data_IF_835424913333
#
_entry.id   IF_835424913333
#
_cell.length_a   1.000
_cell.length_b   1.000
_cell.length_c   1.000
_cell.angle_alpha   90.00
_cell.angle_beta   90.00
_cell.angle_gamma   90.00
#
_symmetry.space_group_name_H-M   'P 1'
#
loop_
_entity.id
_entity.type
_entity.pdbx_description
1 polymer ?
#
# COMPACT_ATOMS: atom_id res chain seq x y z
N UNK A 1 19.28 -10.38 5.33
CA UNK A 1 17.80 -9.27 4.67
C UNK A 1 18.36 -8.24 5.08
N UNK A 2 18.51 -7.67 3.73
CA UNK A 2 18.00 -5.87 3.80
C UNK A 2 16.91 -5.73 3.36
N UNK A 3 16.21 -4.72 4.00
CA UNK A 3 14.82 -4.23 4.97
C UNK A 3 14.52 -2.38 3.69
N UNK A 4 14.58 -2.35 2.57
CA UNK A 4 14.60 -1.46 1.67
C UNK A 4 13.80 -0.28 1.74
N UNK A 5 13.02 0.18 0.82
CA UNK A 5 11.71 0.57 0.31
C UNK A 5 10.59 -0.38 0.37
N UNK A 6 9.64 0.21 0.16
CA UNK A 6 8.66 -0.87 0.51
C UNK A 6 7.84 -0.67 -0.98
N UNK A 7 7.55 -1.86 -2.03
CA UNK A 7 6.85 -1.29 -3.34
C UNK A 7 5.26 -1.94 -2.86
N UNK A 8 4.09 -1.08 -3.78
CA UNK A 8 3.18 -1.56 -3.51
C UNK A 8 2.83 -1.96 -5.13
N UNK A 9 2.40 -3.56 -5.12
CA UNK A 9 1.60 -4.23 -6.24
C UNK A 9 0.10 -3.76 -6.13
N UNK A 10 -0.29 -2.84 -6.96
CA UNK A 10 -1.76 -2.38 -6.85
C UNK A 10 -2.88 -3.16 -7.15
N UNK A 11 -2.59 -3.95 -8.19
CA UNK A 11 -3.54 -4.84 -8.45
C UNK A 11 -3.75 -6.20 -7.36
N UNK A 12 -2.85 -6.27 -6.64
CA UNK A 12 -3.30 -7.34 -5.30
C UNK A 12 -3.93 -6.70 -4.60
N UNK A 13 -3.56 -5.15 -4.40
CA UNK A 13 -4.15 -4.61 -2.95
C UNK A 13 -6.03 -4.76 -3.31
N UNK A 14 -6.49 -5.11 -2.07
CA UNK A 14 -7.62 -5.17 -1.77
C UNK A 14 -8.15 -4.49 -1.04
N UNK A 15 -7.47 -3.01 -0.85
CA UNK A 15 -7.81 -1.97 0.51
C UNK A 15 -8.69 -2.58 1.54
N UNK A 16 -7.76 -3.55 1.79
CA UNK A 16 -8.79 -4.43 3.42
C UNK A 16 -7.83 -3.56 4.49
N UNK A 17 -7.48 -2.19 4.50
CA UNK A 17 -6.79 -1.82 5.31
C UNK A 17 -6.14 -2.24 6.76
N UNK A 18 -5.34 -3.67 6.60
CA UNK A 18 -4.71 -4.15 7.46
C UNK A 18 -3.28 -3.53 7.97
N UNK A 19 -2.87 -3.47 6.67
CA UNK A 19 -1.13 -3.09 6.74
C UNK A 19 -1.46 -1.30 7.50
N UNK A 20 -2.44 -0.89 7.44
CA UNK A 20 -2.05 0.42 7.83
C UNK A 20 -3.10 0.56 8.98
N UNK A 21 -3.33 -0.57 9.74
CA UNK A 21 -3.91 -0.75 11.23
C UNK A 21 -3.11 -1.36 11.82
N UNK A 22 -1.90 -2.75 11.25
CA UNK A 22 -0.99 -3.21 11.91
C UNK A 22 0.53 -2.90 12.04
N UNK A 23 0.53 -1.51 11.38
CA UNK A 23 2.01 -0.47 11.30
C UNK A 23 1.95 -0.07 12.51
N UNK A 24 3.25 -0.21 13.50
CA UNK A 24 3.37 0.24 14.56
C UNK A 24 3.59 1.63 14.69
N UNK A 25 4.12 2.34 14.02
CA UNK A 25 4.29 3.80 13.49
C UNK A 25 2.90 4.54 13.00
N UNK A 26 1.96 3.51 12.66
CA UNK A 26 0.69 4.35 11.87
C UNK A 26 1.33 5.06 10.83
N UNK A 27 2.46 4.86 10.02
CA UNK A 27 3.23 5.53 8.96
C UNK A 27 2.48 5.43 7.40
N UNK A 28 1.56 4.25 7.34
CA UNK A 28 0.65 3.96 6.11
C UNK A 28 -0.88 4.66 6.41
N UNK A 29 -1.35 5.65 5.48
CA UNK A 29 -2.28 6.20 5.05
C UNK A 29 -3.13 5.28 3.95
N UNK A 30 -4.25 5.18 3.77
CA UNK A 30 -5.22 5.25 2.16
C UNK A 30 -6.61 5.31 2.61
N UNK A 31 -7.38 5.35 1.25
CA UNK A 31 -8.33 5.33 1.19
C UNK A 31 -8.81 4.60 -0.30
N UNK A 32 -10.25 4.39 0.43
CA UNK A 32 -11.06 3.64 -1.36
C UNK A 32 -12.50 4.15 -0.87
N UNK A 33 -12.91 3.73 -1.90
CA UNK A 33 -14.62 3.65 -2.77
C UNK A 33 -14.85 2.34 -2.84
N UNK A 34 -16.15 2.53 -2.98
CA UNK A 34 -16.68 0.73 -3.51
C UNK A 34 -17.31 1.06 -4.84
N UNK A 35 -17.00 -0.68 -5.36
CA UNK A 35 -17.76 -0.28 -6.98
C UNK A 35 -18.53 -1.45 -6.81
N UNK A 36 -19.41 -1.48 -7.79
CA UNK A 36 -20.39 -2.46 -8.11
C UNK A 36 -19.96 -3.20 -9.23
N UNK A 37 -19.83 -4.67 -9.31
CA UNK A 37 -19.37 -5.51 -10.60
C UNK A 37 -21.07 -5.66 -11.55
N UNK A 38 -20.61 -5.18 -12.59
CA UNK A 38 -21.67 -5.79 -13.84
C UNK A 38 -21.81 -7.20 -13.32
N UNK A 39 -23.44 -7.52 -12.96
CA UNK A 39 -23.69 -9.13 -13.23
C UNK A 39 -24.00 -9.83 -14.24
N UNK A 40 -23.47 -11.13 -14.56
CA UNK A 40 -23.54 -11.68 -15.70
C UNK A 40 -24.84 -11.94 -15.14
N UNK A 41 -25.86 -12.22 -16.32
CA UNK A 41 -27.23 -12.49 -16.71
C UNK A 41 -27.83 -13.66 -15.21
N UNK A 42 -28.65 -13.39 -14.71
CA UNK A 42 -28.95 -14.27 -13.43
C UNK A 42 -28.24 -14.32 -12.30
N UNK A 43 -26.86 -13.20 -12.21
CA UNK A 43 -25.94 -13.35 -11.16
C UNK A 43 -26.47 -12.40 -10.20
N UNK A 44 -26.24 -12.13 -9.25
CA UNK A 44 -26.13 -11.09 -7.53
C UNK A 44 -24.94 -10.04 -8.11
N UNK A 45 -25.04 -8.68 -8.21
CA UNK A 45 -23.91 -7.83 -8.12
C UNK A 45 -23.48 -7.78 -6.88
N UNK A 46 -21.89 -7.71 -7.00
CA UNK A 46 -21.26 -7.92 -5.88
C UNK A 46 -20.40 -6.48 -5.76
N UNK A 47 -20.11 -6.01 -4.58
CA UNK A 47 -19.63 -5.19 -4.36
C UNK A 47 -18.11 -5.10 -4.01
N UNK A 48 -16.99 -4.60 -3.87
CA UNK A 48 -15.57 -4.48 -4.12
C UNK A 48 -14.50 -3.22 -3.71
N UNK A 49 -13.84 -3.02 -3.07
CA UNK A 49 -13.17 -2.16 -2.45
C UNK A 49 -12.26 -1.58 -3.82
N UNK A 50 -12.16 -0.42 -4.11
CA UNK A 50 -11.11 0.18 -5.36
C UNK A 50 -10.20 1.27 -4.47
N UNK A 51 -8.84 0.88 -4.60
CA UNK A 51 -8.01 1.76 -3.56
C UNK A 51 -7.87 3.10 -4.33
N UNK A 52 -7.92 4.23 -3.94
CA UNK A 52 -8.21 5.39 -4.10
C UNK A 52 -6.64 6.12 -4.03
N UNK A 53 -6.04 6.00 -2.78
CA UNK A 53 -4.80 6.71 -2.14
C UNK A 53 -4.06 5.43 -1.41
N UNK A 54 -2.86 5.27 -1.66
CA UNK A 54 -2.03 4.96 -0.63
C UNK A 54 -0.55 5.84 -0.67
N UNK A 55 -0.64 5.83 0.57
CA UNK A 55 0.52 6.91 0.91
C UNK A 55 1.91 6.02 2.33
N UNK A 56 2.84 5.77 2.50
CA UNK A 56 3.65 5.62 3.68
C UNK A 56 4.38 6.97 3.68
N UNK A 57 4.57 6.98 4.74
CA UNK A 57 5.47 8.32 5.42
C UNK A 57 6.93 7.74 5.83
N UNK A 58 7.78 7.89 5.19
CA UNK A 58 9.10 7.34 5.62
C UNK A 58 9.94 7.65 6.52
N UNK A 59 9.50 9.11 6.79
CA UNK A 59 10.05 10.07 8.16
C UNK A 59 9.48 9.09 9.21
N UNK A 60 8.55 8.19 9.37
CA UNK A 60 7.65 7.70 10.71
C UNK A 60 8.03 6.52 10.64
N UNK A 61 8.47 5.55 9.10
CA UNK A 61 8.65 4.44 9.03
C UNK A 61 10.03 3.47 9.88
N UNK A 62 9.76 2.68 10.59
CA UNK A 62 10.82 2.15 11.15
C UNK A 62 11.60 0.87 10.97
N UNK A 63 10.87 0.13 9.41
CA UNK A 63 11.46 -0.71 8.20
C UNK A 63 11.27 -2.09 9.23
N UNK A 64 10.25 -2.21 9.94
CA UNK A 64 10.09 -3.19 10.74
C UNK A 64 9.57 -4.54 9.74
N UNK A 65 8.60 -4.44 8.57
CA UNK A 65 8.14 -5.47 7.45
C UNK A 65 6.81 -5.84 7.96
N UNK A 66 6.41 -5.73 9.08
CA UNK A 66 5.19 -6.15 9.79
C UNK A 66 3.65 -5.84 8.61
N UNK A 67 3.55 -4.90 7.99
CA UNK A 67 2.63 -4.29 6.85
C UNK A 67 3.43 -5.38 5.63
N UNK A 68 3.94 -5.37 4.97
CA UNK A 68 4.61 -6.92 4.14
C UNK A 68 3.81 -8.44 4.86
N UNK A 69 4.33 -8.66 5.93
CA UNK A 69 4.18 -9.98 6.48
C UNK A 69 2.45 -10.53 6.61
N UNK A 70 1.86 -9.12 7.00
CA UNK A 70 0.40 -9.30 7.67
C UNK A 70 -0.28 -9.35 6.03
N UNK A 71 0.00 -8.64 4.83
CA UNK A 71 -0.27 -8.49 3.68
C UNK A 71 -1.52 -10.12 3.08
N UNK A 72 -2.59 -9.79 3.18
CA UNK A 72 -3.49 -10.97 2.85
C UNK A 72 -3.04 -11.56 1.45
N UNK A 73 -2.94 -10.72 0.94
CA UNK A 73 -2.62 -10.85 -0.47
C UNK A 73 -1.32 -10.39 -1.10
N UNK A 74 -0.38 -10.48 -1.06
CA UNK A 74 0.95 -9.93 -0.84
C UNK A 74 0.92 -9.00 -1.92
N UNK A 75 0.39 -7.80 -1.55
CA UNK A 75 0.42 -6.50 -2.46
C UNK A 75 1.82 -5.77 -2.08
N UNK A 76 2.70 -5.81 -0.92
CA UNK A 76 3.68 -4.89 -0.45
C UNK A 76 4.29 -6.21 -0.54
N UNK A 77 5.64 -5.52 -0.46
CA UNK A 77 7.00 -5.99 -0.61
C UNK A 77 8.40 -5.27 -0.64
N UNK A 78 9.34 -6.10 -0.12
CA UNK A 78 10.49 -5.03 -0.38
C UNK A 78 11.41 -4.75 -1.55
N UNK A 79 11.58 -3.48 -1.22
CA UNK A 79 11.94 -3.11 -3.19
C UNK A 79 13.57 -3.16 -2.78
N UNK A 80 14.85 -3.07 -4.24
CA UNK A 80 15.66 -3.21 -4.14
C UNK A 80 16.48 -2.21 -3.65
N UNK A 81 16.28 -1.34 -3.35
CA UNK A 81 17.01 0.29 -3.12
C UNK A 81 16.10 0.73 -1.86
N UNK A 82 17.03 1.66 -1.02
CA UNK A 82 16.46 2.83 -0.06
C UNK A 82 15.78 3.48 -0.76
N UNK A 83 15.06 4.06 0.37
CA UNK A 83 14.49 5.50 0.24
C UNK A 83 15.33 6.87 -0.25
N UNK A 84 15.24 7.48 -1.21
CA UNK A 84 16.42 8.60 -1.05
C UNK A 84 16.27 9.31 -0.25
N UNK A 85 17.71 10.08 0.04
CA UNK A 85 17.33 11.12 0.97
C UNK A 85 16.71 12.69 0.39
N UNK A 86 16.13 13.04 1.32
CA UNK A 86 14.88 14.34 0.80
C UNK A 86 15.04 15.67 1.60
N UNK A 87 14.86 16.59 0.65
CA UNK A 87 15.56 18.02 1.48
C UNK A 87 14.67 18.26 2.30
N UNK A 88 12.94 17.79 2.19
CA UNK A 88 12.07 18.14 3.44
C UNK A 88 11.51 16.88 3.94
N UNK A 89 10.49 16.86 5.02
CA UNK A 89 9.77 15.91 5.57
C UNK A 89 8.43 16.06 4.53
N UNK A 90 8.16 16.59 3.76
CA UNK A 90 7.19 16.24 2.92
C UNK A 90 7.43 15.62 2.09
N UNK A 91 8.53 15.43 1.16
CA UNK A 91 9.17 14.42 0.27
C UNK A 91 9.46 13.21 0.62
N UNK A 92 9.33 12.90 1.64
CA UNK A 92 9.21 11.59 2.74
C UNK A 92 8.41 10.61 2.85
N UNK A 93 7.14 11.26 2.43
CA UNK A 93 5.74 10.57 2.46
C UNK A 93 5.33 10.46 0.82
N UNK A 94 5.56 9.19 0.42
CA UNK A 94 5.58 8.78 -0.96
C UNK A 94 4.05 8.36 -1.18
N UNK A 95 3.35 8.39 -2.32
CA UNK A 95 1.96 8.23 -2.39
C UNK A 95 2.19 6.99 -3.35
N UNK A 96 1.46 6.21 -3.80
CA UNK A 96 1.11 5.11 -4.01
C UNK A 96 1.90 4.77 -6.29
N UNK A 97 2.05 5.92 -6.93
CA UNK A 97 2.72 5.98 -7.67
C UNK A 97 4.29 5.75 -7.42
N UNK A 98 5.13 6.59 -6.79
CA UNK A 98 6.37 6.31 -6.19
C UNK A 98 6.48 5.14 -6.02
N UNK A 99 5.66 4.51 -4.76
CA UNK A 99 5.38 2.93 -4.16
C UNK A 99 5.46 1.73 -5.51
N UNK A 100 5.28 2.19 -6.63
CA UNK A 100 5.03 0.93 -7.70
C UNK A 100 6.19 0.46 -8.11
N UNK A 101 5.96 -1.13 -8.32
CA UNK A 101 7.36 -1.75 -8.84
C UNK A 101 7.88 -1.19 -9.65
N UNK A 102 7.82 -0.70 -11.00
CA UNK A 102 8.30 -0.11 -11.75
C UNK A 102 8.89 1.46 -11.37
N UNK A 103 8.25 2.69 -10.27
CA UNK A 103 8.77 3.40 -10.01
C UNK A 103 10.03 4.10 -10.23
#
# INVERSE_FOLDING_TARGET
>A
MIHGSIRLIEDRCTSCMICARECPTWCIRLTSHQEQTVPAPGARPRTHNVLDTFTIDWSLCMYCGVCIEQCPTDALEWGDSHVPSADSLVDLVHQREQLAPDA
#
